data_IF_323176544250
#
_entry.id   IF_323176544250
#
_cell.length_a   1.000
_cell.length_b   1.000
_cell.length_c   1.000
_cell.angle_alpha   90.00
_cell.angle_beta   90.00
_cell.angle_gamma   90.00
#
_symmetry.space_group_name_H-M   'P 1'
#
loop_
_entity.id
_entity.type
_entity.pdbx_description
1 polymer ?
#
# COMPACT_ATOMS: atom_id res chain seq x y z
N UNK A 1 30.86 2.74 24.53
CA UNK A 1 30.66 3.84 23.64
C UNK A 1 30.93 3.67 22.16
N UNK A 2 28.84 3.72 21.85
CA UNK A 2 28.16 3.32 20.78
C UNK A 2 28.96 3.38 19.42
N UNK A 3 29.37 2.75 18.58
CA UNK A 3 30.14 2.91 17.31
C UNK A 3 28.80 2.32 16.73
N UNK A 4 28.02 3.31 16.31
CA UNK A 4 26.82 3.34 15.26
C UNK A 4 26.92 2.07 13.77
N UNK A 5 25.91 1.43 14.43
CA UNK A 5 26.25 0.10 13.14
C UNK A 5 24.71 0.67 12.11
N UNK A 6 24.49 1.80 11.88
CA UNK A 6 23.94 2.29 10.42
C UNK A 6 25.03 2.18 9.15
N UNK A 7 24.84 1.55 9.12
CA UNK A 7 25.14 1.12 7.72
C UNK A 7 24.34 1.57 6.45
N UNK A 8 24.79 2.53 5.64
CA UNK A 8 23.93 3.07 4.81
C UNK A 8 22.43 2.35 3.40
N UNK A 9 22.98 0.75 4.21
CA UNK A 9 21.89 0.04 3.08
C UNK A 9 20.53 -0.16 4.53
N UNK A 10 20.98 -0.18 5.38
CA UNK A 10 19.73 -0.23 6.77
C UNK A 10 19.03 0.98 6.92
N UNK A 11 19.51 2.69 6.60
CA UNK A 11 19.14 3.69 6.30
C UNK A 11 17.87 3.76 5.15
N UNK A 12 18.53 3.31 3.90
CA UNK A 12 17.92 3.12 3.04
C UNK A 12 16.65 1.94 3.21
N UNK A 13 16.60 0.99 4.02
CA UNK A 13 16.20 0.14 4.15
C UNK A 13 14.52 0.60 5.23
N UNK A 14 14.71 1.66 6.14
CA UNK A 14 13.89 1.92 7.11
C UNK A 14 13.45 3.06 6.34
N UNK A 15 13.98 3.59 5.54
CA UNK A 15 13.23 5.09 4.94
C UNK A 15 11.86 4.14 3.87
N UNK A 16 12.22 3.13 2.70
CA UNK A 16 11.40 2.41 2.11
C UNK A 16 10.21 2.17 2.98
N UNK A 17 10.43 1.31 4.23
CA UNK A 17 9.50 1.09 5.17
C UNK A 17 8.27 2.13 5.52
N UNK A 18 8.84 3.02 6.05
CA UNK A 18 8.27 4.62 6.34
C UNK A 18 7.52 5.12 5.01
N UNK A 19 7.61 5.00 4.07
CA UNK A 19 6.85 5.95 2.93
C UNK A 19 5.75 4.35 2.70
N UNK A 20 6.03 3.31 2.97
CA UNK A 20 5.25 2.22 2.17
C UNK A 20 4.11 2.00 3.47
N UNK A 21 4.32 2.36 4.83
CA UNK A 21 3.87 2.45 5.87
C UNK A 21 2.82 3.64 5.66
N UNK A 22 3.80 4.56 5.00
CA UNK A 22 2.77 6.25 5.13
C UNK A 22 1.78 5.78 3.75
N UNK A 23 2.14 5.04 2.74
CA UNK A 23 0.85 5.29 1.86
C UNK A 23 0.07 4.00 2.37
N UNK A 24 0.51 2.95 3.03
CA UNK A 24 -1.00 2.24 3.92
C UNK A 24 -1.52 2.57 4.10
N UNK A 25 -1.35 3.81 5.65
CA UNK A 25 -2.00 4.37 6.43
C UNK A 25 -2.89 5.44 5.67
N UNK A 26 -2.27 6.24 4.75
CA UNK A 26 -3.49 7.32 3.52
C UNK A 26 -4.11 6.61 3.12
N UNK A 27 -3.76 5.45 2.21
CA UNK A 27 -4.70 4.53 1.68
C UNK A 27 -5.99 4.25 2.57
N UNK A 28 -5.78 3.67 3.88
CA UNK A 28 -6.71 3.14 4.75
C UNK A 28 -7.49 4.50 5.33
N UNK A 29 -7.23 5.31 5.50
CA UNK A 29 -7.71 6.68 5.95
C UNK A 29 -8.69 6.82 4.32
N UNK A 30 -8.55 6.68 3.25
CA UNK A 30 -8.93 7.32 2.69
C UNK A 30 -10.79 6.10 2.21
N UNK A 31 -10.05 5.04 2.25
CA UNK A 31 -11.51 3.96 2.76
C UNK A 31 -12.24 4.07 3.65
N UNK A 32 -11.36 4.31 4.73
CA UNK A 32 -12.76 5.22 6.07
C UNK A 32 -12.97 5.76 5.55
N UNK A 33 -12.70 7.29 4.91
CA UNK A 33 -13.86 8.53 4.47
C UNK A 33 -14.46 7.93 3.55
N UNK A 34 -14.28 7.05 2.61
CA UNK A 34 -15.18 6.48 1.34
C UNK A 34 -16.74 5.86 2.64
N UNK A 35 -16.10 5.11 3.16
CA UNK A 35 -17.39 4.62 3.99
C UNK A 35 -18.09 5.34 4.65
N UNK A 36 -17.52 6.76 5.38
CA UNK A 36 -17.96 7.41 6.28
C UNK A 36 -19.62 8.32 5.26
N UNK A 37 -19.11 8.54 3.69
CA UNK A 37 -19.74 8.95 2.89
C UNK A 37 -20.93 8.30 2.17
N UNK A 38 -20.36 7.25 1.40
CA UNK A 38 -20.90 6.54 0.73
C UNK A 38 -21.13 5.45 1.38
N UNK A 39 -21.14 4.69 2.30
CA UNK A 39 -21.66 3.45 3.26
C UNK A 39 -20.15 2.34 3.00
N UNK A 40 -20.24 1.08 3.21
CA UNK A 40 -19.69 -0.13 3.14
C UNK A 40 -19.72 -0.33 1.95
N UNK A 41 -20.49 -0.68 1.78
CA UNK A 41 -20.49 -1.10 -0.13
C UNK A 41 -19.81 -0.29 -1.20
N UNK A 42 -19.30 0.86 -0.67
CA UNK A 42 -18.90 1.66 -1.51
C UNK A 42 -17.12 1.77 -1.39
N UNK A 43 -16.91 1.70 0.08
CA UNK A 43 -15.81 1.50 0.40
C UNK A 43 -14.99 -0.24 -0.07
N UNK A 44 -15.71 -0.62 0.27
CA UNK A 44 -15.61 -2.21 -0.56
C UNK A 44 -15.11 -2.59 -1.85
N UNK A 45 -16.66 -1.53 -2.78
CA UNK A 45 -15.76 -1.88 -4.37
C UNK A 45 -14.72 -0.70 -4.35
N UNK A 46 -14.00 0.28 -3.92
CA UNK A 46 -13.45 1.40 -3.80
C UNK A 46 -11.55 0.10 -3.84
N UNK A 47 -11.97 -0.17 -2.78
CA UNK A 47 -10.85 -0.94 -2.08
C UNK A 47 -10.55 -2.46 -3.31
N UNK A 48 -11.83 -2.91 -3.78
CA UNK A 48 -11.38 -4.42 -4.89
C UNK A 48 -10.99 -3.68 -6.41
N UNK A 49 -11.62 -2.95 -6.37
CA UNK A 49 -10.82 -1.64 -7.68
C UNK A 49 -9.77 -1.17 -7.36
N UNK A 50 -9.15 -0.73 -6.47
CA UNK A 50 -7.86 -0.78 -6.32
C UNK A 50 -6.71 -2.06 -6.52
N UNK A 51 -7.58 -2.87 -5.97
CA UNK A 51 -6.05 -4.10 -6.15
C UNK A 51 -6.83 -4.44 -7.50
N UNK A 52 -7.89 -4.92 -8.21
CA UNK A 52 -8.20 -5.50 -9.67
C UNK A 52 -7.14 -4.28 -10.50
N UNK A 53 -7.49 -3.05 -10.10
CA UNK A 53 -6.46 -2.27 -11.46
C UNK A 53 -5.56 -2.52 -10.81
N UNK A 54 -4.77 -2.56 -9.90
CA UNK A 54 -2.89 -2.87 -9.47
C UNK A 54 -2.70 -4.27 -10.23
N UNK A 55 -3.60 -5.43 -10.46
CA UNK A 55 -3.02 -6.69 -10.69
C UNK A 55 -3.22 -6.73 -12.23
N UNK A 56 -4.17 -6.17 -12.76
CA UNK A 56 -4.52 -6.07 -14.37
C UNK A 56 -4.26 -4.75 -14.89
N UNK A 57 -3.77 -3.84 -14.90
CA UNK A 57 -2.75 -2.87 -15.48
C UNK A 57 -3.59 -1.69 -15.70
N UNK A 58 -4.84 -1.05 -14.59
CA UNK A 58 -5.13 0.25 -15.04
C UNK A 58 -3.79 1.66 -13.93
N UNK A 59 -3.07 0.85 -13.47
CA UNK A 59 -1.78 1.93 -12.71
C UNK A 59 -0.93 0.99 -13.51
N UNK A 60 -0.30 1.71 -14.29
CA UNK A 60 1.10 1.51 -14.90
C UNK A 60 1.83 1.14 -14.52
N UNK A 61 1.90 -0.66 -14.88
CA UNK A 61 2.61 -1.38 -14.09
C UNK A 61 4.28 -1.56 -14.98
N UNK A 62 4.49 -0.71 -16.20
CA UNK A 62 5.07 -0.55 -16.82
C UNK A 62 6.24 0.10 -16.03
N UNK A 63 5.86 1.22 -14.68
CA UNK A 63 6.76 1.22 -14.03
C UNK A 63 8.25 0.18 -12.52
N UNK A 64 6.84 -0.93 -12.71
CA UNK A 64 7.59 -1.98 -11.76
C UNK A 64 8.10 -2.90 -12.53
N UNK A 65 9.58 -2.70 -13.04
CA UNK A 65 10.24 -3.53 -14.10
C UNK A 65 10.47 -4.81 -12.87
N UNK A 66 10.35 -4.77 -12.09
CA UNK A 66 10.73 -6.02 -10.96
C UNK A 66 9.50 -6.21 -10.69
N UNK A 67 9.16 -7.89 -10.72
CA UNK A 67 7.97 -8.60 -10.39
C UNK A 67 7.94 -8.66 -8.86
N UNK A 68 8.82 -8.66 -8.24
CA UNK A 68 9.41 -8.76 -6.93
C UNK A 68 8.92 -7.39 -5.70
N UNK A 69 9.06 -6.32 -6.44
CA UNK A 69 8.78 -4.92 -6.00
C UNK A 69 7.01 -5.01 -6.51
N UNK A 70 6.42 -5.09 -7.40
CA UNK A 70 5.13 -5.49 -7.76
C UNK A 70 4.26 -6.58 -6.49
N UNK A 71 4.69 -7.92 -6.39
CA UNK A 71 4.47 -8.47 -5.36
C UNK A 71 4.42 -7.67 -4.24
N UNK A 72 5.09 -7.19 -3.80
CA UNK A 72 5.13 -6.26 -2.19
C UNK A 72 4.29 -4.97 -2.18
N UNK A 73 4.17 -4.29 -3.80
CA UNK A 73 3.31 -3.05 -3.67
C UNK A 73 1.66 -3.52 -3.51
N UNK A 74 1.50 -4.78 -4.37
CA UNK A 74 -0.05 -5.71 -3.67
C UNK A 74 -0.15 -6.45 -2.62
N UNK A 75 0.80 -6.66 -1.96
CA UNK A 75 0.61 -7.12 -0.16
C UNK A 75 -0.31 -5.93 0.31
N UNK A 76 0.81 -4.71 0.16
CA UNK A 76 0.43 -3.85 0.92
C UNK A 76 -0.75 -3.09 0.14
N UNK A 77 -1.23 -3.41 -0.80
CA UNK A 77 -2.90 -3.20 -1.02
C UNK A 77 -3.85 -4.28 -0.22
N UNK A 78 -3.66 -5.14 -0.46
CA UNK A 78 -4.62 -6.44 0.24
C UNK A 78 -4.62 -6.62 1.41
N UNK A 79 -3.15 -5.94 2.06
CA UNK A 79 -3.53 -5.61 3.67
C UNK A 79 -4.44 -4.61 4.13
N UNK A 80 -5.02 -3.71 2.98
CA UNK A 80 -5.48 -2.57 4.16
C UNK A 80 -7.39 -3.45 4.13
N UNK A 81 -7.73 -2.33 5.00
CA UNK A 81 -8.96 -3.00 5.88
C UNK A 81 -10.31 -3.45 4.87
N UNK A 82 -10.97 -4.80 4.97
CA UNK A 82 -11.82 -5.00 4.36
C UNK A 82 -12.79 -4.52 4.88
N UNK A 83 -14.01 -3.10 4.54
CA UNK A 83 -15.10 -2.86 5.77
C UNK A 83 -16.04 -4.21 6.18
N UNK A 84 -16.39 -4.58 4.90
CA UNK A 84 -17.32 -5.64 4.93
C UNK A 84 -16.95 -7.47 6.35
N UNK A 85 -15.77 -7.07 6.66
CA UNK A 85 -15.17 -8.07 7.86
C UNK A 85 -14.93 -7.37 9.31
#
# INVERSE_FOLDING_TARGET
MDITDETPSRIESDEIKIVVNTLHLSMAFLLDRIEKVGGEAAAAAARHDLIENLRYGNIDMAIMEDTKLFDFVLSVAEALPDPRH
#
